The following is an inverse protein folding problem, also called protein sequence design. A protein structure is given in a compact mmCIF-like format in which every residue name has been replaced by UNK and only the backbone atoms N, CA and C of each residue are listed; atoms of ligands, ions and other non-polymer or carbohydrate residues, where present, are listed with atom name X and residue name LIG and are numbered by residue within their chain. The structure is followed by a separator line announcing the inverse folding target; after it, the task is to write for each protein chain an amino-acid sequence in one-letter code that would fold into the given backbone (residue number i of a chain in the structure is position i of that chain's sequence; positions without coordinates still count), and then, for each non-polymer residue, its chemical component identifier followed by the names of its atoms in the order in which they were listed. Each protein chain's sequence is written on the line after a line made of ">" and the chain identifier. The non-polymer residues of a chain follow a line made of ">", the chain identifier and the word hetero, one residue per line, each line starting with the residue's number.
data_IF_760164566598
#
_entry.id   IF_760164566598
#
_cell.length_a   1.000
_cell.length_b   1.000
_cell.length_c   1.000
_cell.angle_alpha   90.00
_cell.angle_beta   90.00
_cell.angle_gamma   90.00
#
_symmetry.space_group_name_H-M   'P 1'
#
loop_
_entity.id
_entity.type
_entity.pdbx_description
1 polymer ?
#
# COMPACT_ATOMS: atom_id res chain seq x y z
N UNK A 1 14.91 7.43 -8.54
CA UNK A 1 13.07 8.31 -8.99
C UNK A 1 13.05 7.33 -10.60
N UNK A 2 11.68 7.08 -10.84
CA UNK A 2 11.18 6.98 -12.43
C UNK A 2 11.79 8.12 -13.61
N UNK A 3 11.89 9.10 -13.03
CA UNK A 3 13.07 10.11 -13.51
C UNK A 3 14.74 9.49 -14.12
N UNK A 4 15.07 8.88 -13.44
CA UNK A 4 16.08 8.40 -13.38
C UNK A 4 16.27 6.95 -14.22
N UNK A 5 15.69 6.30 -14.48
CA UNK A 5 15.77 5.04 -15.69
C UNK A 5 15.34 5.42 -16.93
N UNK A 6 16.62 5.25 -18.01
CA UNK A 6 17.23 5.37 -19.14
C UNK A 6 15.82 4.89 -20.02
N UNK A 7 15.81 5.40 -21.34
CA UNK A 7 14.61 4.88 -22.15
C UNK A 7 13.30 4.82 -21.26
N UNK A 8 12.71 5.58 -20.32
CA UNK A 8 11.45 5.26 -19.81
C UNK A 8 10.22 5.47 -20.90
N UNK A 9 9.43 4.12 -21.23
CA UNK A 9 8.05 4.43 -22.01
C UNK A 9 7.28 5.15 -21.09
N UNK A 10 5.80 5.45 -22.20
CA UNK A 10 5.30 6.45 -21.65
C UNK A 10 4.34 5.54 -20.40
N UNK A 11 3.42 6.15 -19.17
CA UNK A 11 2.90 5.30 -18.40
C UNK A 11 1.54 5.10 -18.44
N UNK A 12 1.04 3.62 -18.85
CA UNK A 12 -0.67 3.82 -18.81
C UNK A 12 -1.67 4.59 -17.87
N UNK A 13 -2.28 5.10 -18.32
CA UNK A 13 -3.60 6.20 -17.50
C UNK A 13 -4.21 5.68 -16.86
N UNK A 14 -4.75 4.24 -17.37
CA UNK A 14 -5.98 3.16 -17.21
C UNK A 14 -5.70 2.67 -15.73
N UNK A 15 -6.90 3.00 -15.46
CA UNK A 15 -7.58 2.83 -14.09
C UNK A 15 -7.48 1.31 -13.58
N UNK A 16 -6.09 1.66 -12.24
CA UNK A 16 -5.09 0.30 -12.22
C UNK A 16 -5.88 -0.83 -10.77
N UNK A 17 -5.82 -2.10 -11.18
CA UNK A 17 -6.38 -2.43 -9.95
C UNK A 17 -5.77 -2.88 -8.39
N UNK A 18 -6.34 -2.64 -7.42
CA UNK A 18 -5.43 -2.48 -6.22
C UNK A 18 -4.96 -3.32 -5.11
N UNK A 19 -4.05 -3.94 -4.79
CA UNK A 19 -4.20 -5.30 -4.34
C UNK A 19 -3.40 -4.66 -2.75
N UNK A 20 -4.00 -5.08 -1.58
CA UNK A 20 -3.75 -4.77 -0.28
C UNK A 20 -3.77 -6.03 0.53
N UNK A 21 -2.03 -6.26 0.67
CA UNK A 21 -1.65 -7.44 1.27
C UNK A 21 -1.20 -7.42 2.77
N UNK A 22 -1.67 -7.82 3.50
CA UNK A 22 -1.57 -8.15 5.22
C UNK A 22 -1.91 -6.77 5.97
N UNK A 23 -2.59 -6.58 5.69
CA UNK A 23 -3.56 -5.36 6.05
C UNK A 23 -5.06 -5.60 6.65
N UNK A 24 -4.60 -6.55 7.76
CA UNK A 24 -6.15 -7.38 8.43
C UNK A 24 -6.74 -6.65 9.69
N UNK A 25 -6.13 -5.93 10.08
CA UNK A 25 -6.22 -5.44 11.19
C UNK A 25 -7.37 -4.17 11.21
N UNK A 26 -8.37 -3.85 12.10
CA UNK A 26 -8.93 -2.51 11.95
C UNK A 26 -8.42 -1.11 11.90
N UNK A 27 -6.67 -1.00 12.48
CA UNK A 27 -6.56 0.00 11.60
C UNK A 27 -5.91 -0.40 10.46
N UNK A 28 -5.29 -1.17 10.32
CA UNK A 28 -5.24 -1.88 8.39
C UNK A 28 -5.93 -1.41 7.87
N UNK A 29 -7.78 -1.57 7.71
CA UNK A 29 -8.51 -2.03 6.91
C UNK A 29 -9.04 -0.41 6.84
N UNK A 30 -8.27 0.23 8.03
CA UNK A 30 -8.74 2.15 8.17
C UNK A 30 -7.95 2.23 7.08
N UNK A 31 -6.65 2.38 7.16
CA UNK A 31 -5.66 2.68 5.91
C UNK A 31 -6.06 1.79 4.81
N UNK A 32 -6.38 1.22 4.37
CA UNK A 32 -6.47 0.22 3.17
C UNK A 32 -7.77 1.20 2.55
N UNK A 33 -8.66 1.59 3.56
CA UNK A 33 -9.90 2.81 3.25
C UNK A 33 -9.54 4.16 2.89
N UNK A 34 -8.89 4.60 3.22
CA UNK A 34 -8.06 5.57 2.95
C UNK A 34 -7.31 5.82 1.45
N UNK A 35 -6.61 4.78 1.33
CA UNK A 35 -5.88 4.35 0.29
C UNK A 35 -6.47 4.37 -1.10
N UNK A 36 -7.24 3.15 -0.61
CA UNK A 36 -8.18 2.71 -1.82
C UNK A 36 -9.20 3.72 -2.37
N UNK A 37 -9.84 4.41 -1.97
CA UNK A 37 -10.42 5.65 -2.10
C UNK A 37 -9.66 6.84 -3.01
N UNK A 38 -8.39 6.88 -3.10
CA UNK A 38 -7.43 8.15 -3.87
C UNK A 38 -7.69 7.47 -5.04
N UNK A 39 -8.30 6.42 -5.59
CA UNK A 39 -8.34 6.01 -6.94
C UNK A 39 -9.46 5.08 -7.33
N UNK A 40 -9.92 5.78 -9.10
CA UNK A 40 -11.20 5.38 -9.65
C UNK A 40 -11.49 3.83 -9.61
N UNK A 41 -12.64 2.99 -9.74
CA UNK A 41 -13.00 1.63 -9.92
C UNK A 41 -12.37 1.22 -11.32
N UNK A 42 -11.42 0.30 -10.93
CA UNK A 42 -10.68 -0.44 -12.57
C UNK A 42 -11.92 -1.30 -13.48
N UNK A 43 -11.69 -1.45 -14.67
CA UNK A 43 -12.51 -1.73 -15.65
C UNK A 43 -11.59 -3.47 -15.25
N UNK A 44 -12.63 -4.43 -15.48
CA UNK A 44 -11.57 -5.99 -15.78
C UNK A 44 -10.55 -5.98 -16.52
N UNK A 45 -10.62 -5.17 -18.15
CA UNK A 45 -9.83 -5.58 -18.57
C UNK A 45 -8.31 -5.01 -18.45
N UNK A 46 -8.25 -4.27 -17.04
CA UNK A 46 -7.10 -3.02 -16.86
C UNK A 46 -5.88 -4.15 -16.59
N UNK A 47 -5.23 -3.87 -17.48
CA UNK A 47 -3.72 -4.34 -17.05
C UNK A 47 -2.56 -3.52 -16.08
N UNK A 48 -2.78 -2.75 -15.43
CA UNK A 48 -2.41 -2.10 -14.43
C UNK A 48 -2.19 -2.38 -13.17
N UNK A 49 -1.72 -2.49 -12.14
CA UNK A 49 -1.73 -3.06 -10.67
C UNK A 49 -1.10 -2.31 -10.08
N UNK A 50 -1.77 -1.80 -8.58
CA UNK A 50 -0.66 -0.88 -7.79
C UNK A 50 -0.78 -1.93 -6.78
N UNK A 51 0.41 -2.47 -5.93
CA UNK A 51 0.07 -3.08 -4.87
C UNK A 51 0.78 -2.52 -3.43
N UNK A 52 0.29 -2.06 -2.22
CA UNK A 52 0.33 -1.96 -1.41
C UNK A 52 0.80 -3.12 -0.23
N UNK A 53 1.75 -3.58 -0.04
CA UNK A 53 1.98 -5.04 0.78
C UNK A 53 2.96 -4.31 2.36
N UNK A 54 2.38 -5.08 3.10
CA UNK A 54 2.16 -4.67 4.22
C UNK A 54 3.60 -5.65 5.46
N UNK A 55 4.86 -4.90 5.87
CA UNK A 55 5.91 -6.25 6.31
C UNK A 55 5.95 -4.97 7.88
N UNK A 56 5.89 -6.10 8.98
CA UNK A 56 6.23 -4.79 10.13
C UNK A 56 6.28 -3.44 10.40
N UNK A 57 4.37 -3.54 10.05
CA UNK A 57 4.15 -1.95 9.52
C UNK A 57 4.67 -1.15 8.84
N UNK A 58 5.53 -1.70 7.52
CA UNK A 58 5.87 -0.95 6.41
C UNK A 58 5.02 -1.45 5.14
N UNK A 59 4.43 -0.30 4.70
CA UNK A 59 3.36 -0.54 3.25
C UNK A 59 4.49 -0.40 2.50
N UNK A 60 4.97 -1.40 1.39
CA UNK A 60 5.46 -1.31 0.08
C UNK A 60 4.70 -0.91 -0.42
N UNK A 61 4.94 -0.01 -1.38
CA UNK A 61 4.02 0.47 -2.98
C UNK A 61 5.07 -0.23 -3.53
N UNK A 62 4.54 -0.60 -4.49
CA UNK A 62 4.84 -1.02 -5.84
C UNK A 62 3.55 -1.01 -6.95
N UNK A 63 4.20 -0.72 -8.60
CA UNK A 63 3.30 -0.41 -9.29
C UNK A 63 3.81 -0.89 -10.58
N UNK A 64 2.64 -1.53 -11.02
CA UNK A 64 3.36 -2.67 -12.01
C UNK A 64 1.78 -2.19 -13.13
N UNK A 65 2.37 -2.92 -14.56
CA UNK A 65 1.46 -3.53 -15.31
C UNK A 65 1.80 -4.79 -15.76
N UNK A 66 1.27 -6.08 -16.31
CA UNK A 66 1.04 -6.99 -16.56
C UNK A 66 0.81 -7.66 -17.92
N UNK A 67 1.31 -8.22 -18.41
CA UNK A 67 0.87 -9.32 -19.66
C UNK A 67 0.69 -10.30 -19.94
N UNK A 68 -0.18 -11.29 -20.00
CA UNK A 68 -0.16 -12.59 -20.17
C UNK A 68 1.04 -13.58 -21.36
N UNK A 69 1.23 -13.91 -21.08
CA UNK A 69 2.51 -14.58 -22.12
C UNK A 69 1.72 -15.88 -23.14
N UNK A 70 2.41 -16.33 -23.90
CA UNK A 70 1.79 -17.76 -24.56
C UNK A 70 1.93 -18.63 -23.59
N UNK A 71 0.69 -18.90 -23.32
CA UNK A 71 0.61 -20.32 -21.92
C UNK A 71 -0.07 -19.70 -20.94
N UNK A 72 -0.24 -18.36 -20.62
CA UNK A 72 -1.22 -18.13 -19.62
C UNK A 72 -0.46 -17.41 -18.32
N UNK A 73 1.09 -17.67 -18.69
CA UNK A 73 2.02 -17.31 -17.74
C UNK A 73 2.09 -15.71 -17.54
N UNK A 74 2.01 -14.84 -16.19
CA UNK A 74 1.52 -13.23 -16.01
C UNK A 74 3.48 -13.07 -16.06
N UNK A 75 3.57 -11.91 -16.66
CA UNK A 75 4.82 -10.91 -17.00
C UNK A 75 4.38 -9.92 -16.29
N UNK A 76 4.86 -9.35 -15.28
CA UNK A 76 5.43 -7.92 -14.64
C UNK A 76 6.29 -7.25 -14.86
N UNK A 77 5.65 -5.97 -15.27
CA UNK A 77 6.77 -4.53 -15.92
C UNK A 77 6.45 -3.56 -15.17
N UNK A 78 7.20 -3.23 -13.97
CA UNK A 78 7.64 -2.41 -13.35
C UNK A 78 7.46 -0.78 -14.34
N UNK A 79 6.06 -0.30 -13.59
CA UNK A 79 5.80 1.29 -14.55
C UNK A 79 6.04 2.41 -13.82
N UNK A 80 6.08 2.54 -12.28
CA UNK A 80 6.01 3.59 -11.43
C UNK A 80 7.31 3.34 -10.52
N UNK A 81 6.98 4.38 -9.22
CA UNK A 81 7.85 4.66 -7.95
C UNK A 81 8.18 3.03 -6.81
N UNK A 82 9.76 3.13 -6.48
CA UNK A 82 9.00 2.05 -5.43
C UNK A 82 9.33 3.38 -4.12
N UNK A 83 8.66 2.78 -3.17
CA UNK A 83 8.56 3.62 -1.55
C UNK A 83 8.48 2.46 -0.50
N UNK A 84 8.32 3.04 0.29
CA UNK A 84 7.59 2.41 1.81
C UNK A 84 7.51 3.74 2.79
N UNK A 85 6.13 3.11 3.02
CA UNK A 85 5.19 3.93 3.80
C UNK A 85 5.76 3.43 5.56
N UNK A 86 5.62 4.25 5.90
CA UNK A 86 5.52 4.11 7.57
C UNK A 86 4.53 5.15 8.44
N UNK A 87 3.01 4.52 7.93
CA UNK A 87 1.80 5.77 8.80
C UNK A 87 2.19 6.04 9.94
N UNK A 88 2.41 7.53 10.69
CA UNK A 88 2.30 7.66 11.42
C UNK A 88 1.49 8.39 12.70
N UNK A 89 0.02 9.02 11.91
CA UNK A 89 -0.80 9.10 12.31
C UNK A 89 -2.19 9.09 11.76
N UNK A 90 -2.92 9.03 12.19
CA UNK A 90 -4.63 9.34 11.39
C UNK A 90 -5.19 10.51 12.02
N UNK A 91 -5.44 11.76 11.46
CA UNK A 91 -6.52 13.06 12.16
C UNK A 91 -7.48 12.89 11.22
N UNK A 92 -8.59 13.14 12.41
CA UNK A 92 -10.44 13.69 11.80
C UNK A 92 -10.28 15.13 11.06
N UNK A 93 -9.95 14.82 10.36
CA UNK A 93 -9.87 16.65 9.62
C UNK A 93 -9.21 16.38 8.29
N UNK A 94 -8.79 17.59 7.77
CA UNK A 94 -7.86 18.83 6.52
C UNK A 94 -6.90 18.59 6.59
N UNK A 95 -6.39 18.80 5.92
CA UNK A 95 -4.81 19.54 6.05
C UNK A 95 -4.99 21.07 6.93
N UNK A 96 -5.63 21.56 6.13
CA UNK A 96 -6.10 23.33 6.96
C UNK A 96 -6.12 23.25 8.09
N UNK A 97 -6.71 21.92 8.93
CA UNK A 97 -7.70 22.71 9.90
C UNK A 97 -6.68 21.31 11.49
N UNK A 98 -5.49 20.89 11.16
CA UNK A 98 -5.01 20.09 11.72
C UNK A 98 -4.49 20.24 12.95
N UNK A 99 -4.29 21.89 13.62
CA UNK A 99 -4.27 22.56 15.00
C UNK A 99 -5.37 21.87 15.75
N UNK A 100 -6.50 21.49 14.96
CA UNK A 100 -7.71 21.24 15.92
C UNK A 100 -8.90 20.31 15.17
N UNK A 101 -7.71 19.50 14.43
CA UNK A 101 -8.51 17.93 14.45
C UNK A 101 -7.86 17.24 15.21
N UNK A 102 -9.23 16.39 15.52
CA UNK A 102 -9.03 15.23 16.35
C UNK A 102 -7.88 14.38 15.90
N UNK A 103 -7.35 13.62 16.91
CA UNK A 103 -6.55 12.04 16.48
C UNK A 103 -7.32 10.90 16.49
N UNK A 104 -7.53 10.23 15.79
CA UNK A 104 -7.89 8.82 15.55
C UNK A 104 -6.76 8.23 15.79
N UNK A 105 -5.92 8.13 15.68
CA UNK A 105 -4.36 7.09 16.28
C UNK A 105 -2.98 7.86 15.64
N UNK A 106 -2.41 7.52 16.35
CA UNK A 106 -0.75 8.04 16.46
C UNK A 106 0.19 6.74 16.67
N UNK A 107 0.91 6.57 16.50
CA UNK A 107 2.45 6.33 16.64
C UNK A 107 3.13 6.55 17.61
N UNK A 108 2.95 5.81 18.49
CA UNK A 108 3.74 6.07 19.95
C UNK A 108 5.25 5.10 20.02
N UNK A 109 6.14 5.96 19.84
CA UNK A 109 7.58 4.90 19.62
C UNK A 109 8.23 4.82 21.11
N UNK A 110 7.80 5.59 21.88
CA UNK A 110 8.39 6.04 22.93
C UNK A 110 7.54 5.32 24.40
N UNK A 111 6.89 4.18 23.84
CA UNK A 111 6.77 3.12 24.63
C UNK A 111 7.18 1.75 24.94
N UNK A 112 7.37 0.99 26.14
CA UNK A 112 8.27 -0.12 26.11
C UNK A 112 8.01 -1.34 25.39
N UNK A 113 6.78 -1.31 24.88
CA UNK A 113 6.24 -2.73 23.72
C UNK A 113 6.20 -1.78 22.28
N UNK A 114 6.53 -0.70 21.73
CA UNK A 114 6.44 -0.06 20.99
C UNK A 114 6.71 -1.22 19.44
N UNK A 115 7.79 -1.32 20.31
CA UNK A 115 9.13 -2.19 19.28
C UNK A 115 8.19 -3.74 18.87
N UNK A 116 7.84 -4.21 19.75
CA UNK A 116 6.86 -5.65 19.67
C UNK A 116 5.30 -5.55 18.66
N UNK A 117 5.07 -4.15 18.81
CA UNK A 117 3.48 -4.09 18.13
C UNK A 117 3.29 -4.17 16.69
N UNK A 118 2.89 -5.56 16.43
CA UNK A 118 1.75 -4.95 14.87
C UNK A 118 0.74 -4.30 14.99
N UNK A 119 0.64 -3.53 13.87
CA UNK A 119 -0.39 -2.53 14.21
C UNK A 119 -1.58 -2.97 13.49
N UNK A 120 -0.59 -2.63 11.83
CA UNK A 120 -1.60 -3.10 11.04
C UNK A 120 -2.36 -4.25 10.07
N UNK A 121 -1.01 -5.64 10.51
CA UNK A 121 -1.62 -6.82 10.33
C UNK A 121 -2.67 -7.37 11.21
N UNK A 122 -2.74 -8.51 11.10
CA UNK A 122 -3.41 -9.50 12.41
C UNK A 122 -2.59 -10.39 12.49
N UNK A 123 -2.45 -10.71 13.94
CA UNK A 123 -1.79 -11.62 15.01
C UNK A 123 -1.76 -13.17 14.70
N UNK A 124 -2.26 -13.60 13.29
CA UNK A 124 -2.16 -14.90 13.41
C UNK A 124 -1.43 -14.85 11.77
N UNK A 125 -1.28 -14.25 10.92
CA UNK A 125 -0.91 -13.96 9.79
C UNK A 125 0.39 -14.35 9.28
N UNK A 126 1.96 -14.30 10.87
CA UNK A 126 2.92 -14.09 11.21
C UNK A 126 3.26 -15.54 11.16
N UNK A 127 2.51 -16.57 11.35
CA UNK A 127 2.74 -18.04 11.78
C UNK A 127 2.65 -19.02 10.86
N UNK A 128 2.74 -18.74 9.92
CA UNK A 128 3.06 -19.26 8.66
C UNK A 128 4.19 -19.77 7.55
N UNK A 129 4.96 -19.43 7.78
CA UNK A 129 6.37 -19.50 7.27
C UNK A 129 7.50 -20.49 8.49
N UNK A 130 7.07 -21.29 9.09
CA UNK A 130 7.82 -22.11 9.77
C UNK A 130 7.45 -23.71 8.76
N UNK A 131 7.99 -24.09 7.51
CA UNK A 131 7.64 -25.51 7.29
C UNK A 131 9.20 -25.37 6.20
#
# INVERSE_FOLDING_TARGET
>A
MRHDIPDREPMSEQYPHLIFHNLGSRLGQRFTSILKYLFPVPKESSKRVITFANTDDFISFRHHTYTVAQGGEIELKEAGPRFELRPYAIKLGTLENIAAAEDEWVLRSFMNTSRKRQLLSNKEDESGDED
#
